data_IF_595812226995
#
_entry.id   IF_595812226995
#
_cell.length_a   1.000
_cell.length_b   1.000
_cell.length_c   1.000
_cell.angle_alpha   90.00
_cell.angle_beta   90.00
_cell.angle_gamma   90.00
#
_symmetry.space_group_name_H-M   'P 1'
#
loop_
_entity.id
_entity.type
_entity.pdbx_description
1 polymer ?
#
# COMPACT_ATOMS: atom_id res chain seq x y z
N UNK A 1 -0.17 -2.48 -28.51
CA UNK A 1 -0.85 -0.92 -28.37
C UNK A 1 -1.10 -1.78 -26.88
N UNK A 2 -0.14 -0.84 -26.05
CA UNK A 2 -0.58 -1.38 -24.43
C UNK A 2 -2.00 -0.16 -23.84
N UNK A 3 -2.97 -0.70 -23.63
CA UNK A 3 -3.65 0.61 -23.30
C UNK A 3 -3.57 0.90 -21.81
N UNK A 4 -4.17 2.13 -21.71
CA UNK A 4 -3.62 2.78 -20.19
C UNK A 4 -4.05 1.81 -19.20
N UNK A 5 -5.10 1.30 -19.26
CA UNK A 5 -5.49 0.14 -17.88
C UNK A 5 -3.67 -1.22 -18.16
N UNK A 6 -3.68 -1.36 -19.07
CA UNK A 6 -2.30 -2.48 -18.85
C UNK A 6 -1.41 -1.76 -18.03
N UNK A 7 -0.89 -0.14 -18.36
CA UNK A 7 0.16 0.42 -17.22
C UNK A 7 -0.27 0.72 -16.00
N UNK A 8 -1.50 0.65 -15.98
CA UNK A 8 -1.97 0.74 -14.34
C UNK A 8 -1.68 -0.43 -13.58
N UNK A 9 -2.21 -1.38 -14.49
CA UNK A 9 -2.12 -2.61 -13.42
C UNK A 9 -0.46 -2.86 -13.11
N UNK A 10 0.54 -3.10 -14.41
CA UNK A 10 1.74 -3.19 -13.80
C UNK A 10 2.39 -2.35 -12.63
N UNK A 11 1.96 -0.84 -12.67
CA UNK A 11 2.45 -0.22 -12.15
C UNK A 11 1.97 -0.16 -10.23
N UNK A 12 1.04 -0.33 -10.59
CA UNK A 12 0.39 0.32 -9.06
C UNK A 12 0.82 -0.23 -7.57
N UNK A 13 1.79 -1.58 -7.96
CA UNK A 13 2.51 -2.77 -6.67
C UNK A 13 3.68 -1.56 -6.97
N UNK A 14 4.21 -1.71 -8.31
CA UNK A 14 6.04 -0.76 -7.58
C UNK A 14 5.58 0.82 -6.87
N UNK A 15 4.44 0.94 -7.59
CA UNK A 15 4.18 2.63 -6.88
C UNK A 15 3.81 2.54 -5.36
N UNK A 16 3.04 1.44 -5.13
CA UNK A 16 2.82 1.48 -3.89
C UNK A 16 4.11 1.07 -2.77
N UNK A 17 4.96 0.18 -3.40
CA UNK A 17 6.43 0.03 -2.95
C UNK A 17 7.40 1.19 -2.35
N UNK A 18 7.46 1.83 -3.89
CA UNK A 18 7.99 3.49 -3.42
C UNK A 18 7.44 4.28 -2.54
N UNK A 19 6.22 4.42 -2.52
CA UNK A 19 5.43 5.28 -1.30
C UNK A 19 5.71 4.93 0.21
N UNK A 20 5.87 3.08 0.94
CA UNK A 20 5.87 2.62 1.76
C UNK A 20 7.42 2.93 2.07
N UNK A 21 8.18 2.51 0.91
CA UNK A 21 9.56 2.76 1.30
C UNK A 21 9.85 4.25 1.94
N UNK A 22 9.85 5.15 0.94
CA UNK A 22 9.74 6.45 1.91
C UNK A 22 9.23 6.38 3.38
N UNK A 23 7.90 6.11 3.87
CA UNK A 23 7.48 6.47 4.81
C UNK A 23 7.94 5.45 6.06
N UNK A 24 8.50 4.39 6.04
CA UNK A 24 8.84 3.49 6.78
C UNK A 24 10.56 4.38 7.11
N UNK A 25 11.07 4.49 5.97
CA UNK A 25 12.48 5.25 6.12
C UNK A 25 12.09 6.62 7.39
N UNK A 26 10.76 7.49 6.42
CA UNK A 26 10.43 8.82 7.58
C UNK A 26 10.19 8.22 8.80
N UNK A 27 9.39 7.38 9.35
CA UNK A 27 9.27 6.66 10.34
C UNK A 27 10.79 6.15 11.22
N UNK A 28 11.68 5.48 10.76
CA UNK A 28 12.81 5.10 10.77
C UNK A 28 13.88 6.62 11.29
N UNK A 29 13.74 7.18 10.57
CA UNK A 29 14.20 8.77 10.60
C UNK A 29 14.13 9.26 11.66
N UNK A 30 13.22 9.24 12.17
CA UNK A 30 12.18 10.35 13.03
C UNK A 30 12.49 9.37 14.12
N UNK A 31 12.43 8.25 14.53
CA UNK A 31 12.87 7.72 15.77
C UNK A 31 14.27 7.60 15.63
N UNK A 32 15.25 7.53 15.46
CA UNK A 32 16.78 7.28 15.53
C UNK A 32 17.76 8.81 15.47
N UNK A 33 16.68 9.97 14.77
CA UNK A 33 17.06 10.92 15.26
C UNK A 33 16.58 12.22 15.88
N UNK A 34 15.24 12.32 15.95
CA UNK A 34 14.40 13.01 16.67
C UNK A 34 13.45 12.21 18.13
N UNK A 35 13.89 10.63 18.40
CA UNK A 35 13.73 10.37 19.45
C UNK A 35 11.52 10.06 19.79
N UNK A 36 11.05 10.59 18.54
CA UNK A 36 9.84 10.73 18.32
C UNK A 36 9.10 9.15 17.60
N UNK A 37 8.22 8.54 18.06
CA UNK A 37 7.76 7.53 17.70
C UNK A 37 7.09 7.50 16.50
N UNK A 38 6.95 8.07 15.24
CA UNK A 38 6.42 7.78 13.84
C UNK A 38 6.23 6.60 13.75
N UNK A 39 6.07 5.45 14.72
CA UNK A 39 5.78 3.84 14.32
C UNK A 39 4.83 3.61 13.87
N UNK A 40 3.59 4.19 14.09
CA UNK A 40 2.06 3.97 12.92
C UNK A 40 2.45 4.58 11.18
N UNK A 41 3.12 5.82 11.43
CA UNK A 41 3.43 5.97 10.02
C UNK A 41 4.62 4.81 9.05
N UNK A 42 4.91 4.47 9.54
CA UNK A 42 5.81 3.01 9.14
C UNK A 42 4.90 1.75 8.88
N UNK A 43 3.98 1.74 10.07
CA UNK A 43 3.09 0.75 10.16
C UNK A 43 1.65 0.70 8.61
N UNK A 44 1.44 2.13 8.78
CA UNK A 44 0.64 2.58 7.50
C UNK A 44 1.06 2.25 6.05
N UNK A 45 2.81 2.68 6.19
CA UNK A 45 2.79 2.62 4.99
C UNK A 45 3.37 1.24 4.69
N UNK A 46 4.18 0.25 5.39
CA UNK A 46 3.71 -1.33 4.97
C UNK A 46 2.23 -1.56 4.79
N UNK A 47 1.29 -1.18 5.42
CA UNK A 47 -0.10 -1.85 5.38
C UNK A 47 -0.59 -1.79 3.95
N UNK A 48 -0.51 -0.17 3.49
CA UNK A 48 -0.46 0.50 2.22
C UNK A 48 0.37 -0.58 0.83
N UNK A 49 1.38 -0.93 1.22
CA UNK A 49 2.35 -1.38 0.33
C UNK A 49 1.83 -3.40 -0.09
N UNK A 50 1.19 -3.97 1.15
CA UNK A 50 0.91 -5.34 1.08
C UNK A 50 -0.48 -5.10 0.41
N UNK A 51 -1.47 -3.88 0.58
CA UNK A 51 -2.62 -4.00 -0.30
C UNK A 51 -2.40 -3.44 -1.59
N UNK A 52 -1.54 -2.57 -1.67
CA UNK A 52 -1.64 -2.41 -3.08
C UNK A 52 -0.63 -3.34 -4.19
N UNK A 53 0.42 -4.29 -3.68
CA UNK A 53 0.72 -5.31 -3.99
C UNK A 53 -0.03 -6.31 -4.41
N UNK A 54 -1.49 -6.67 -3.32
CA UNK A 54 -2.42 -7.67 -3.32
C UNK A 54 -3.50 -7.31 -4.23
N UNK A 55 -3.80 -6.30 -4.40
CA UNK A 55 -4.43 -5.86 -5.69
C UNK A 55 -3.86 -5.56 -7.21
N UNK A 56 -2.38 -5.09 -7.61
CA UNK A 56 -2.16 -5.75 -8.53
C UNK A 56 -1.58 -6.77 -8.55
N UNK A 57 -1.69 -8.13 -8.23
CA UNK A 57 -1.18 -9.40 -8.21
C UNK A 57 -2.95 -10.04 -8.84
N UNK A 58 -3.70 -9.57 -7.56
CA UNK A 58 -5.53 -9.58 -8.30
C UNK A 58 -5.72 -9.16 -9.60
N UNK A 59 -5.27 -7.70 -10.35
CA UNK A 59 -5.28 -7.23 -11.52
C UNK A 59 -4.47 -8.09 -12.79
N UNK A 60 -3.84 -8.31 -12.39
CA UNK A 60 -2.99 -9.28 -13.00
C UNK A 60 -3.15 -10.81 -13.37
N UNK A 61 -4.23 -11.38 -13.00
CA UNK A 61 -4.47 -12.24 -12.82
C UNK A 61 -5.45 -12.76 -14.64
N UNK A 62 -5.54 -13.34 -14.85
CA UNK A 62 -6.28 -14.10 -16.41
C UNK A 62 -8.01 -13.65 -16.40
N UNK A 63 -8.09 -13.97 -14.75
CA UNK A 63 -9.84 -13.69 -14.36
C UNK A 63 -9.64 -12.90 -12.98
N UNK A 64 -9.74 -11.47 -13.17
CA UNK A 64 -9.26 -10.83 -11.94
C UNK A 64 -10.65 -10.77 -11.22
N UNK A 65 -10.75 -11.37 -9.59
CA UNK A 65 -12.15 -10.64 -8.77
C UNK A 65 -12.19 -9.70 -8.15
N UNK A 66 -12.80 -8.98 -9.24
CA UNK A 66 -13.57 -7.31 -8.38
C UNK A 66 -14.24 -7.38 -7.04
N UNK A 67 -15.02 -8.42 -6.65
CA UNK A 67 -15.11 -8.62 -5.00
C UNK A 67 -13.73 -9.04 -4.18
N UNK A 68 -12.46 -9.17 -4.12
CA UNK A 68 -11.50 -9.40 -3.76
C UNK A 68 -11.09 -8.20 -3.72
N UNK A 69 -10.83 -7.37 -4.70
CA UNK A 69 -10.33 -6.17 -4.61
C UNK A 69 -10.90 -5.06 -3.88
N UNK A 70 -11.99 -5.05 -4.08
CA UNK A 70 -12.96 -4.58 -2.99
C UNK A 70 -12.77 -5.08 -1.49
N UNK A 71 -12.86 -6.00 -1.13
CA UNK A 71 -12.36 -6.72 -0.03
C UNK A 71 -11.22 -5.67 0.46
N UNK A 72 -10.68 -6.40 -0.12
CA UNK A 72 -8.94 -5.11 0.79
C UNK A 72 -9.09 -4.21 0.87
N UNK A 73 -9.39 -3.25 -0.58
CA UNK A 73 -9.47 -1.82 -0.31
C UNK A 73 -10.36 -1.70 1.05
N UNK A 74 -11.85 -2.37 1.21
CA UNK A 74 -12.46 -1.94 2.57
C UNK A 74 -11.91 -2.02 3.68
N UNK A 75 -10.97 -3.13 4.25
CA UNK A 75 -9.81 -4.00 5.33
C UNK A 75 -8.78 -2.52 5.14
N UNK A 76 -8.25 -1.99 4.05
CA UNK A 76 -7.26 -1.13 4.04
C UNK A 76 -7.56 0.08 4.99
N UNK A 77 -8.92 0.33 4.41
CA UNK A 77 -9.76 1.83 4.89
C UNK A 77 -9.94 1.31 6.84
N UNK A 78 -10.27 0.32 7.42
CA UNK A 78 -10.78 -0.21 8.37
C UNK A 78 -9.51 0.01 9.25
N UNK A 79 -8.06 -0.19 8.35
CA UNK A 79 -7.13 -0.78 9.52
C UNK A 79 -6.79 0.88 9.11
N UNK A 80 -6.95 1.46 8.31
CA UNK A 80 -6.45 3.31 8.38
C UNK A 80 -7.00 3.66 9.78
N UNK A 81 -8.34 3.60 9.69
CA UNK A 81 -9.21 4.25 10.90
C UNK A 81 -8.67 3.82 12.36
N UNK A 82 -8.33 2.30 12.41
CA UNK A 82 -8.01 1.95 13.84
C UNK A 82 -6.43 2.35 14.21
N UNK A 83 -5.45 2.39 13.33
CA UNK A 83 -4.02 2.94 13.51
C UNK A 83 -4.24 4.38 13.85
N UNK A 84 -5.45 5.15 13.24
CA UNK A 84 -5.48 6.54 13.57
C UNK A 84 -6.16 6.76 14.95
N UNK A 85 -7.11 6.16 15.57
CA UNK A 85 -8.19 6.40 16.33
C UNK A 85 -7.45 5.71 17.51
#
# INVERSE_FOLDING_TARGET
>A
MQTMKDLIKNYIGIAGFIVALIGVLTSAYYKFYHNNELDSVGELSLLLWISTMTISDELNKPNPKQWYIYLVTVVLIFCFIWIIY
#
